data_IF_274885885410
#
_entry.id   IF_274885885410
#
_cell.length_a   1.000
_cell.length_b   1.000
_cell.length_c   1.000
_cell.angle_alpha   90.00
_cell.angle_beta   90.00
_cell.angle_gamma   90.00
#
_symmetry.space_group_name_H-M   'P 1'
#
loop_
_entity.id
_entity.type
_entity.pdbx_description
1 polymer ?
#
# COMPACT_ATOMS: atom_id res chain seq x y z
N UNK A 1 17.26 -5.82 -18.19
CA UNK A 1 15.95 -4.90 -18.63
C UNK A 1 15.17 -6.55 -18.34
N UNK A 2 14.35 -6.63 -17.57
CA UNK A 2 13.66 -8.39 -17.03
C UNK A 2 12.90 -8.57 -18.65
N UNK A 3 12.93 -9.81 -18.39
CA UNK A 3 12.21 -10.45 -19.82
C UNK A 3 10.37 -10.40 -19.72
N UNK A 4 9.50 -9.55 -20.50
CA UNK A 4 8.11 -9.46 -20.41
C UNK A 4 7.74 -10.87 -20.65
N UNK A 5 6.60 -11.56 -19.95
CA UNK A 5 5.44 -12.81 -20.41
C UNK A 5 4.87 -12.19 -21.01
N UNK A 6 4.37 -12.22 -22.48
CA UNK A 6 3.60 -11.71 -23.33
C UNK A 6 2.37 -12.85 -23.47
N UNK A 7 1.47 -13.25 -22.32
CA UNK A 7 0.60 -14.38 -21.65
C UNK A 7 -0.56 -13.78 -20.73
N UNK A 8 -1.58 -14.56 -21.16
CA UNK A 8 -2.49 -14.17 -19.62
C UNK A 8 -1.92 -15.21 -18.55
N UNK A 9 -1.91 -14.84 -17.72
CA UNK A 9 -0.68 -15.21 -16.56
C UNK A 9 -2.29 -15.00 -15.25
N UNK A 10 -2.80 -15.90 -14.42
CA UNK A 10 -3.49 -15.66 -13.16
C UNK A 10 -2.44 -16.67 -11.88
N UNK A 11 -2.50 -16.18 -11.06
CA UNK A 11 -1.88 -16.20 -9.46
C UNK A 11 -2.38 -16.95 -8.71
N UNK A 12 -2.25 -18.57 -8.92
CA UNK A 12 -2.67 -19.31 -7.66
C UNK A 12 -2.12 -18.61 -6.30
N UNK A 13 -2.83 -18.34 -5.31
CA UNK A 13 -2.86 -17.81 -3.59
C UNK A 13 -2.84 -18.89 -3.02
N UNK A 14 -1.89 -19.74 -2.34
CA UNK A 14 -2.49 -21.22 -1.52
C UNK A 14 -2.77 -20.16 0.03
N UNK A 15 -4.37 -20.08 0.22
CA UNK A 15 -4.71 -19.58 1.73
C UNK A 15 -4.92 -18.36 1.37
N UNK A 16 -5.71 -17.48 2.67
CA UNK A 16 -6.33 -16.01 2.87
C UNK A 16 -5.10 -14.91 2.35
N UNK A 17 -5.72 -13.86 1.99
CA UNK A 17 -5.03 -12.63 1.90
C UNK A 17 -6.20 -11.61 2.07
N UNK A 18 -5.41 -10.44 2.15
CA UNK A 18 -5.52 -8.98 2.79
C UNK A 18 -5.46 -8.07 1.39
N UNK A 19 -6.96 -7.54 0.76
CA UNK A 19 -6.74 -6.16 0.29
C UNK A 19 -7.39 -5.08 1.02
N UNK A 20 -6.25 -4.36 1.76
CA UNK A 20 -6.48 -3.20 2.06
C UNK A 20 -6.37 -1.83 1.86
N UNK A 21 -7.67 -1.39 1.46
CA UNK A 21 -7.79 0.10 0.85
C UNK A 21 -7.63 0.86 1.31
N UNK A 22 -6.59 2.02 1.90
CA UNK A 22 -6.49 3.43 2.19
C UNK A 22 -6.44 4.47 1.12
N UNK A 23 -6.51 5.60 1.65
CA UNK A 23 -6.88 6.80 1.12
C UNK A 23 -6.64 8.06 1.71
N UNK A 24 -6.38 9.27 1.43
CA UNK A 24 -6.98 10.56 2.20
C UNK A 24 -7.72 11.14 1.39
N UNK A 25 -8.79 11.87 1.96
CA UNK A 25 -10.12 12.88 1.33
C UNK A 25 -9.34 14.25 1.43
N UNK A 26 -9.48 14.44 0.24
CA UNK A 26 -8.89 16.33 0.38
C UNK A 26 -10.25 16.97 0.41
N UNK A 27 -10.61 17.95 1.17
CA UNK A 27 -11.47 18.45 0.88
C UNK A 27 -10.81 19.81 0.00
N UNK A 28 -10.21 20.62 0.59
CA UNK A 28 -9.54 21.60 -0.12
C UNK A 28 -8.19 21.96 -1.04
N UNK A 29 -8.12 21.77 -1.83
CA UNK A 29 -6.82 21.60 -2.96
C UNK A 29 -5.69 22.33 -2.54
N UNK A 30 -6.00 23.46 -1.97
CA UNK A 30 -5.01 24.38 -1.73
C UNK A 30 -4.47 24.76 -0.66
N UNK A 31 -5.13 24.04 0.57
CA UNK A 31 -4.60 23.65 2.00
C UNK A 31 -3.61 22.79 2.12
N UNK A 32 -2.26 22.73 1.28
CA UNK A 32 -1.71 21.85 0.81
C UNK A 32 -0.62 21.46 2.16
N UNK A 33 -0.34 22.92 3.05
CA UNK A 33 0.08 22.43 4.40
C UNK A 33 -0.74 21.27 5.35
N UNK A 34 -2.25 21.00 4.90
CA UNK A 34 -2.84 19.92 5.20
C UNK A 34 -2.82 18.36 4.82
N UNK A 35 -3.11 18.49 3.70
CA UNK A 35 -2.49 17.23 3.04
C UNK A 35 -1.40 16.44 2.72
N UNK A 36 -0.63 17.66 2.41
CA UNK A 36 0.98 17.09 2.12
C UNK A 36 1.38 16.29 3.40
N UNK A 37 1.77 16.90 4.38
CA UNK A 37 2.51 15.65 5.36
C UNK A 37 1.47 14.50 5.25
N UNK A 38 0.44 14.21 5.04
CA UNK A 38 0.07 12.76 5.24
C UNK A 38 0.16 11.72 3.71
N UNK A 39 -0.08 12.86 2.65
CA UNK A 39 0.92 12.35 1.58
C UNK A 39 2.19 12.04 1.70
N UNK A 40 3.22 12.53 2.25
CA UNK A 40 4.85 12.09 2.61
C UNK A 40 4.57 11.05 3.58
N UNK A 41 3.80 11.11 4.53
CA UNK A 41 4.25 10.17 5.55
C UNK A 41 3.56 8.51 4.74
N UNK A 42 2.46 8.61 4.00
CA UNK A 42 2.34 7.68 3.35
C UNK A 42 3.35 7.19 2.24
N UNK A 43 4.02 8.42 1.63
CA UNK A 43 5.02 7.31 0.55
C UNK A 43 6.42 6.54 1.84
N UNK A 44 6.46 7.30 2.87
CA UNK A 44 7.63 6.68 3.79
C UNK A 44 7.25 5.62 4.35
N UNK A 45 5.90 5.10 4.54
CA UNK A 45 5.53 3.62 5.01
C UNK A 45 5.21 3.01 3.85
N UNK A 46 5.47 3.13 2.41
CA UNK A 46 5.11 2.09 1.31
C UNK A 46 6.60 1.81 0.95
N UNK A 47 7.59 3.13 1.26
CA UNK A 47 8.85 3.05 0.86
C UNK A 47 9.75 1.74 2.01
N UNK A 48 9.28 1.48 2.97
CA UNK A 48 9.45 0.54 4.25
C UNK A 48 9.03 -0.15 4.11
N UNK A 49 8.16 -0.42 3.73
CA UNK A 49 7.46 -1.55 3.68
C UNK A 49 8.03 -2.54 2.65
N UNK A 50 8.16 -1.96 1.30
CA UNK A 50 8.66 -2.52 0.40
C UNK A 50 9.98 -3.10 0.34
N UNK A 51 10.47 -2.75 1.50
CA UNK A 51 12.32 -2.78 1.96
C UNK A 51 12.27 -4.19 3.44
N UNK A 52 11.04 -4.31 4.04
CA UNK A 52 11.09 -5.53 4.07
C UNK A 52 10.01 -6.53 3.89
N UNK A 53 10.68 -7.44 3.04
CA UNK A 53 9.75 -9.02 2.77
C UNK A 53 9.13 -9.85 3.89
N UNK A 54 9.97 -9.94 4.68
CA UNK A 54 9.21 -10.42 6.21
C UNK A 54 8.09 -10.07 6.88
N UNK A 55 7.64 -8.49 6.65
CA UNK A 55 6.31 -7.70 7.10
C UNK A 55 4.97 -8.53 6.43
N UNK A 56 5.29 -9.54 5.52
CA UNK A 56 3.80 -9.70 5.21
C UNK A 56 3.03 -8.83 3.67
N UNK A 57 3.60 -8.00 3.84
CA UNK A 57 3.23 -6.85 2.58
C UNK A 57 4.14 -7.73 1.13
N UNK A 58 2.75 -7.57 0.32
CA UNK A 58 2.59 -8.26 -1.27
C UNK A 58 2.98 -7.10 -2.22
N UNK A 59 2.87 -6.30 -1.78
CA UNK A 59 2.56 -4.51 -2.92
C UNK A 59 1.59 -3.70 -2.37
N UNK A 60 1.76 -2.78 -3.39
CA UNK A 60 0.91 -1.88 -3.82
C UNK A 60 0.18 -1.14 -4.80
N UNK A 61 -1.08 -1.32 -4.96
CA UNK A 61 -1.25 -0.05 -6.32
C UNK A 61 -1.73 1.00 -6.37
N UNK A 62 -1.32 2.45 -6.59
CA UNK A 62 -1.79 3.75 -6.09
C UNK A 62 -3.00 3.97 -7.80
N UNK A 63 -4.15 4.00 -7.34
CA UNK A 63 -5.26 4.71 -7.65
C UNK A 63 -5.04 5.87 -8.16
N UNK A 64 -4.81 6.64 -9.60
CA UNK A 64 -4.82 8.14 -9.78
C UNK A 64 -6.36 8.54 -9.51
N UNK A 65 -6.38 9.78 -8.69
CA UNK A 65 -7.97 9.99 -8.19
C UNK A 65 -7.72 11.22 -7.16
N UNK A 66 -9.51 11.74 -7.52
CA UNK A 66 -9.27 12.43 -6.37
C UNK A 66 -10.53 12.31 -5.48
N UNK A 67 -10.82 11.77 -4.10
CA UNK A 67 -9.51 11.75 -3.19
C UNK A 67 -8.51 10.59 -4.11
N UNK A 68 -7.61 10.54 -3.73
CA UNK A 68 -6.30 9.21 -4.48
C UNK A 68 -6.26 7.99 -2.83
N UNK A 69 -6.31 6.75 -3.77
CA UNK A 69 -6.71 5.40 -2.91
C UNK A 69 -5.45 4.95 -3.37
N UNK A 70 -5.50 4.14 -2.28
CA UNK A 70 -4.24 2.99 -2.14
C UNK A 70 -4.67 1.39 -1.85
N UNK A 71 -4.43 1.04 -2.99
CA UNK A 71 -4.81 -0.20 -3.10
C UNK A 71 -3.56 -1.02 -2.16
N UNK A 72 -3.65 -1.76 -1.29
CA UNK A 72 -2.37 -2.97 -0.45
C UNK A 72 -2.82 -3.96 -0.51
N UNK A 73 -1.89 -4.73 -1.11
CA UNK A 73 -1.92 -6.60 -0.57
C UNK A 73 -1.32 -6.75 0.54
N UNK A 74 -1.69 -7.63 1.35
CA UNK A 74 -0.96 -8.29 2.66
C UNK A 74 -1.59 -9.70 2.72
N UNK A 75 -0.10 -10.34 2.93
CA UNK A 75 -0.22 -12.19 3.53
C UNK A 75 -1.14 -12.85 3.73
N UNK A 76 -1.51 -11.86 5.42
CA UNK A 76 -2.70 -11.99 6.13
C UNK A 76 -3.19 -10.72 6.78
N UNK A 77 -4.19 -10.96 7.93
CA UNK A 77 -4.74 -9.95 8.39
C UNK A 77 -3.91 -9.53 9.38
N UNK A 78 -3.19 -10.92 10.50
CA UNK A 78 -2.15 -10.97 11.27
C UNK A 78 -1.09 -9.75 11.13
N UNK A 79 -0.82 -10.25 10.02
CA UNK A 79 0.94 -9.11 9.35
C UNK A 79 0.48 -7.23 9.32
N UNK A 80 -0.79 -7.66 8.44
CA UNK A 80 -0.89 -6.13 8.17
C UNK A 80 -1.19 -5.30 9.86
N UNK A 81 -2.10 -6.25 10.72
CA UNK A 81 -2.44 -5.99 12.24
C UNK A 81 -1.04 -5.50 13.01
N UNK A 82 -0.18 -6.85 12.99
CA UNK A 82 1.01 -6.30 13.62
C UNK A 82 1.35 -5.12 12.75
N UNK A 83 1.75 -4.79 11.87
CA UNK A 83 2.13 -3.49 11.19
C UNK A 83 1.74 -2.29 11.81
N UNK A 84 -0.13 -2.32 12.02
CA UNK A 84 -0.26 -1.11 11.98
C UNK A 84 -0.61 -0.76 13.78
N UNK A 85 -0.12 -1.92 14.68
CA UNK A 85 -0.32 -1.40 15.98
C UNK A 85 1.74 -1.66 16.31
N UNK A 86 2.43 -1.65 15.36
CA UNK A 86 3.59 -1.28 15.36
C UNK A 86 4.22 0.33 15.55
N UNK A 87 5.12 0.67 17.13
CA UNK A 87 4.89 2.25 17.25
C UNK A 87 6.55 2.64 17.08
N UNK A 88 7.32 1.42 16.56
CA UNK A 88 8.84 2.12 15.73
C UNK A 88 8.74 1.52 14.56
N UNK A 89 7.63 1.03 13.69
CA UNK A 89 8.52 0.84 11.91
C UNK A 89 9.35 -0.32 11.79
#
# INVERSE_FOLDING_TARGET
>A
MAQTINQRMTVEFEGDFVVFLIGMRINRLWKIHKWLPVAKAMRGMLMELSQKPESGFLGFQAHGGMPPLIVQYWRSFEHLEAYAKDRNG
#
